data_IF_119578286867
#
_entry.id   IF_119578286867
#
_cell.length_a   1.000
_cell.length_b   1.000
_cell.length_c   1.000
_cell.angle_alpha   90.00
_cell.angle_beta   90.00
_cell.angle_gamma   90.00
#
_symmetry.space_group_name_H-M   'P 1'
#
loop_
_entity.id
_entity.type
_entity.pdbx_description
1 polymer ?
#
# COMPACT_ATOMS: atom_id res chain seq x y z
N UNK A 1 35.55 42.37 -35.87
CA UNK A 1 35.61 41.47 -34.63
C UNK A 1 34.50 41.31 -34.06
N UNK A 2 34.37 40.38 -33.74
CA UNK A 2 32.95 39.60 -32.98
C UNK A 2 33.01 38.57 -32.87
N UNK A 3 33.28 38.61 -31.07
CA UNK A 3 33.59 37.24 -30.40
C UNK A 3 32.26 36.57 -30.05
N UNK A 4 32.12 35.51 -30.13
CA UNK A 4 31.41 34.40 -29.31
C UNK A 4 31.44 33.58 -28.38
N UNK A 5 30.45 34.18 -27.61
CA UNK A 5 30.61 33.41 -25.94
C UNK A 5 30.09 32.20 -26.20
N UNK A 6 30.72 31.53 -25.14
CA UNK A 6 29.99 30.04 -24.93
C UNK A 6 29.23 30.00 -23.91
N UNK A 7 28.31 29.35 -24.34
CA UNK A 7 27.07 28.69 -22.96
C UNK A 7 27.12 27.93 -22.54
N UNK A 8 27.99 28.32 -21.02
CA UNK A 8 27.84 26.93 -19.87
C UNK A 8 26.58 26.00 -20.15
N UNK A 9 26.13 24.65 -20.62
CA UNK A 9 25.35 23.91 -20.37
C UNK A 9 25.60 23.34 -18.55
N UNK A 10 24.37 24.24 -18.09
CA UNK A 10 24.25 23.02 -16.74
C UNK A 10 23.88 21.93 -16.64
N UNK A 11 24.76 20.97 -16.41
CA UNK A 11 24.15 19.75 -15.59
C UNK A 11 23.44 19.68 -14.76
N UNK A 12 22.07 19.28 -14.97
CA UNK A 12 21.14 19.10 -14.16
C UNK A 12 21.64 18.08 -13.20
N UNK A 13 21.73 18.76 -11.60
CA UNK A 13 21.54 17.97 -10.64
C UNK A 13 20.43 17.44 -10.65
N UNK A 14 20.11 16.30 -10.66
CA UNK A 14 19.04 14.92 -10.47
C UNK A 14 19.37 14.72 -9.26
N UNK A 15 19.11 16.18 -8.12
CA UNK A 15 18.40 15.71 -6.63
C UNK A 15 17.67 14.46 -6.90
N UNK A 16 18.66 13.15 -6.42
CA UNK A 16 17.73 12.15 -5.96
C UNK A 16 16.75 12.35 -4.98
N UNK A 17 15.48 12.52 -5.54
CA UNK A 17 14.45 13.10 -4.26
C UNK A 17 14.63 11.96 -3.34
N UNK A 18 14.09 12.15 -2.12
CA UNK A 18 14.75 11.30 -0.80
C UNK A 18 13.16 10.00 -1.44
N UNK A 19 14.45 8.85 -1.89
CA UNK A 19 13.46 7.63 -1.72
C UNK A 19 12.44 7.51 -1.06
N UNK A 20 11.18 6.97 -1.19
CA UNK A 20 9.57 7.65 -0.60
C UNK A 20 9.72 6.59 0.21
N UNK A 21 9.33 7.03 1.59
CA UNK A 21 9.60 6.13 2.97
C UNK A 21 8.67 4.95 2.71
N UNK A 22 9.59 3.84 2.38
CA UNK A 22 8.80 2.43 2.12
C UNK A 22 8.64 1.89 3.83
N UNK A 23 7.12 1.37 3.80
CA UNK A 23 6.89 1.18 5.67
C UNK A 23 6.06 -0.65 5.43
N UNK A 24 6.97 -1.63 5.49
CA UNK A 24 6.63 -2.97 5.94
C UNK A 24 4.91 -3.06 6.73
N UNK A 25 4.22 -4.26 6.34
CA UNK A 25 2.63 -4.11 6.35
C UNK A 25 2.18 -5.59 6.46
N UNK A 26 1.74 -5.96 7.30
CA UNK A 26 0.36 -6.89 7.04
C UNK A 26 -0.96 -6.70 6.56
N UNK A 27 -1.40 -6.81 5.26
CA UNK A 27 -2.77 -6.45 5.31
C UNK A 27 -3.48 -7.70 5.18
N UNK A 28 -4.58 -7.49 6.00
CA UNK A 28 -6.15 -8.62 6.07
C UNK A 28 -6.87 -8.23 5.13
N UNK A 29 -7.17 -9.15 4.28
CA UNK A 29 -8.63 -8.59 3.03
C UNK A 29 -9.79 -9.32 4.27
N UNK A 30 -11.00 -8.19 3.01
CA UNK A 30 -11.92 -8.70 3.38
C UNK A 30 -12.64 -7.53 3.82
N UNK A 31 -13.92 -7.44 4.22
CA UNK A 31 -14.98 -6.21 5.40
C UNK A 31 -15.07 -7.49 6.73
N UNK A 32 -14.64 -6.78 7.57
CA UNK A 32 -15.17 -7.27 9.43
C UNK A 32 -16.10 -7.40 9.05
N UNK A 33 -16.73 -8.63 9.60
CA UNK A 33 -18.29 -8.61 9.91
C UNK A 33 -18.56 -8.94 11.41
N UNK A 34 -19.32 -8.91 11.86
CA UNK A 34 -19.74 -8.98 13.72
C UNK A 34 -19.33 -10.31 14.53
N UNK A 35 -19.42 -11.28 13.24
CA UNK A 35 -18.54 -12.77 13.99
C UNK A 35 -16.85 -12.44 13.89
N UNK A 36 -16.26 -11.20 13.27
CA UNK A 36 -15.06 -11.76 13.47
C UNK A 36 -14.29 -12.25 12.54
N UNK A 37 -14.75 -12.28 11.17
CA UNK A 37 -14.52 -13.16 9.99
C UNK A 37 -14.35 -11.84 9.21
N UNK A 38 -13.88 -11.61 7.90
CA UNK A 38 -13.41 -10.79 6.90
C UNK A 38 -14.16 -11.72 5.98
N UNK A 39 -15.00 -10.95 5.45
CA UNK A 39 -16.25 -11.34 4.23
C UNK A 39 -16.28 -10.62 2.56
N UNK A 40 -16.01 -11.06 1.61
CA UNK A 40 -16.08 -10.00 0.07
C UNK A 40 -14.13 -9.57 0.44
N UNK A 41 -14.27 -8.71 -0.96
CA UNK A 41 -13.42 -8.18 -1.69
C UNK A 41 -13.05 -7.22 -1.14
N UNK A 42 -11.90 -6.47 -0.55
CA UNK A 42 -12.00 -5.40 0.33
C UNK A 42 -10.65 -5.34 1.32
N UNK A 43 -10.27 -4.30 2.37
CA UNK A 43 -9.13 -4.00 3.09
C UNK A 43 -9.97 -4.37 4.42
N UNK A 44 -9.52 -5.09 5.76
CA UNK A 44 -10.29 -5.39 6.81
C UNK A 44 -9.21 -4.91 7.53
N UNK A 45 -7.56 -4.43 7.34
CA UNK A 45 -7.05 -4.43 8.40
C UNK A 45 -5.31 -4.30 7.40
N UNK A 46 -4.74 -3.28 8.23
CA UNK A 46 -3.07 -2.94 7.75
C UNK A 46 -2.83 -2.58 8.94
N UNK A 47 -1.08 -3.58 9.41
CA UNK A 47 -0.58 -3.82 10.10
C UNK A 47 0.44 -3.39 9.87
N UNK A 48 1.06 -2.50 10.81
CA UNK A 48 2.81 -1.89 10.38
C UNK A 48 3.40 -3.17 11.31
N UNK A 49 5.01 -3.57 10.73
CA UNK A 49 5.81 -4.94 11.60
C UNK A 49 6.20 -3.96 12.86
N UNK A 50 6.29 -2.71 12.87
CA UNK A 50 6.73 -2.20 14.01
C UNK A 50 5.54 -2.41 15.25
N UNK A 51 4.48 -2.95 14.88
CA UNK A 51 3.46 -3.14 16.22
C UNK A 51 3.14 -4.54 16.19
N UNK A 52 3.92 -5.45 15.67
CA UNK A 52 3.98 -7.07 15.86
C UNK A 52 4.72 -7.45 17.02
N UNK A 53 4.98 -6.41 17.95
CA UNK A 53 5.22 -6.72 19.18
C UNK A 53 3.97 -7.02 20.76
N UNK A 54 2.78 -6.93 19.81
CA UNK A 54 1.25 -6.68 20.69
C UNK A 54 0.33 -7.56 20.05
N UNK A 55 1.11 -8.77 19.22
CA UNK A 55 0.02 -9.58 18.24
C UNK A 55 -0.23 -11.14 18.62
N UNK A 56 0.77 -10.66 20.04
CA UNK A 56 0.37 -11.88 20.96
C UNK A 56 -0.22 -12.44 21.65
N UNK A 57 -1.26 -11.59 21.38
CA UNK A 57 -2.21 -11.03 22.74
C UNK A 57 -3.76 -12.21 22.19
N UNK A 58 -3.49 -12.25 20.89
CA UNK A 58 -4.86 -13.34 20.52
C UNK A 58 -4.91 -14.47 19.29
N UNK A 59 -4.64 -15.29 20.25
CA UNK A 59 -4.59 -16.61 19.39
C UNK A 59 -6.43 -17.34 19.63
N UNK A 60 -6.90 -16.10 18.61
CA UNK A 60 -8.14 -16.14 18.62
C UNK A 60 -7.95 -16.68 16.34
N UNK A 61 -8.65 -17.77 16.08
CA UNK A 61 -8.54 -17.92 14.69
C UNK A 61 -8.78 -17.17 13.47
N UNK A 62 -8.73 -16.25 13.68
CA UNK A 62 -9.26 -14.91 12.41
C UNK A 62 -8.68 -15.55 11.17
N UNK A 63 -9.94 -16.23 10.24
CA UNK A 63 -9.79 -16.76 8.57
C UNK A 63 -9.40 -15.59 7.81
N UNK A 64 -8.71 -14.28 7.56
CA UNK A 64 -8.76 -13.32 7.04
C UNK A 64 -7.61 -14.05 5.95
N UNK A 65 -7.76 -13.55 5.00
CA UNK A 65 -6.81 -13.64 3.44
C UNK A 65 -5.52 -12.70 4.15
N UNK A 66 -4.49 -12.92 4.19
CA UNK A 66 -3.34 -11.90 4.54
C UNK A 66 -2.43 -12.12 3.44
N UNK A 67 -1.60 -10.82 3.25
CA UNK A 67 -0.38 -10.60 2.43
C UNK A 67 0.07 -9.48 3.32
N UNK A 68 1.45 -10.02 3.25
CA UNK A 68 3.16 -9.01 3.19
C UNK A 68 2.85 -7.96 2.33
N UNK A 69 2.87 -6.90 2.94
CA UNK A 69 2.65 -5.33 1.98
C UNK A 69 3.86 -4.51 1.87
N UNK A 70 4.43 -3.69 0.83
CA UNK A 70 5.07 -2.54 1.44
C UNK A 70 4.01 -1.24 0.96
N UNK A 71 4.02 -0.13 2.06
CA UNK A 71 3.05 0.67 1.83
C UNK A 71 4.33 2.32 1.78
N UNK A 72 3.52 2.91 1.30
CA UNK A 72 4.69 3.98 0.59
C UNK A 72 3.59 5.60 0.17
N UNK A 73 3.95 6.65 -0.46
CA UNK A 73 2.72 7.95 -0.39
C UNK A 73 2.98 8.48 -1.79
N UNK A 74 2.11 7.94 -2.67
CA UNK A 74 2.19 8.95 -3.73
C UNK A 74 2.80 10.32 -4.01
N UNK A 75 3.04 10.65 -4.87
CA UNK A 75 3.12 12.36 -4.67
C UNK A 75 1.87 13.10 -4.85
N UNK A 76 0.99 12.71 -4.82
CA UNK A 76 -0.60 13.45 -4.40
C UNK A 76 -0.88 13.28 -3.36
N UNK A 77 -0.14 12.63 -2.33
CA UNK A 77 -0.21 12.42 -0.52
C UNK A 77 -1.22 11.33 -0.17
N UNK A 78 -1.07 10.12 -1.07
CA UNK A 78 -2.18 9.27 -1.24
C UNK A 78 -1.35 7.56 -0.71
N UNK A 79 -2.01 7.16 -0.30
CA UNK A 79 -1.36 5.67 0.12
C UNK A 79 -1.20 4.81 -1.67
N UNK A 80 0.08 4.09 -1.11
CA UNK A 80 0.45 3.01 -2.27
C UNK A 80 0.72 2.49 -1.56
N UNK A 81 0.44 0.78 -2.32
CA UNK A 81 0.26 -0.37 -1.70
C UNK A 81 1.17 -1.20 -2.74
N UNK A 82 2.04 -1.78 -2.45
CA UNK A 82 2.77 -3.05 -3.35
C UNK A 82 2.66 -4.29 -2.85
N UNK A 83 2.34 -4.94 -2.80
CA UNK A 83 2.00 -6.40 -2.37
C UNK A 83 2.70 -7.25 -3.33
N UNK A 84 4.33 -7.86 -3.03
CA UNK A 84 5.29 -8.72 -3.23
C UNK A 84 4.19 -10.24 -3.41
N UNK A 85 4.57 -11.27 -4.35
CA UNK A 85 4.09 -12.27 -4.72
C UNK A 85 4.59 -13.53 -3.45
N UNK A 86 5.84 -13.15 -3.21
CA UNK A 86 6.33 -13.91 -1.71
C UNK A 86 5.81 -13.77 -1.18
N UNK A 87 5.10 -12.68 -0.45
CA UNK A 87 4.08 -11.76 0.43
C UNK A 87 2.66 -12.79 0.89
N UNK A 88 2.60 -13.24 -0.17
CA UNK A 88 0.93 -13.88 -0.11
C UNK A 88 1.08 -15.50 -0.49
N UNK A 89 -0.31 -16.35 -0.27
CA UNK A 89 -0.33 -17.43 -0.50
C UNK A 89 -1.17 -17.53 -1.82
N UNK A 90 -0.64 -18.49 -2.80
CA UNK A 90 -1.64 -18.42 -3.92
C UNK A 90 -3.52 -18.49 -4.12
N UNK A 91 -3.88 -18.96 -2.85
CA UNK A 91 -5.65 -18.88 -2.73
C UNK A 91 -5.38 -17.38 -2.62
N UNK A 92 -4.89 -16.64 -2.11
CA UNK A 92 -5.30 -14.85 -1.93
C UNK A 92 -4.92 -14.32 -2.96
N UNK A 93 -3.63 -14.99 -3.71
CA UNK A 93 -4.02 -13.79 -4.96
C UNK A 93 -4.72 -14.19 -6.22
N UNK A 94 -5.13 -15.95 -6.00
CA UNK A 94 -6.10 -16.36 -6.79
C UNK A 94 -7.64 -15.05 -6.53
N UNK A 95 -7.80 -15.13 -5.56
CA UNK A 95 -9.15 -14.50 -5.14
C UNK A 95 -8.99 -12.97 -4.85
N UNK A 96 -7.49 -12.42 -4.65
CA UNK A 96 -7.60 -10.48 -4.54
C UNK A 96 -7.56 -10.38 -6.23
N UNK A 97 -6.59 -10.57 -6.77
CA UNK A 97 -5.29 -10.49 -7.79
C UNK A 97 -5.50 -10.88 -9.34
N UNK A 98 -6.96 -11.61 -9.19
CA UNK A 98 -7.57 -12.20 -10.69
C UNK A 98 -7.89 -11.20 -11.61
N UNK A 99 -8.37 -10.38 -11.06
CA UNK A 99 -9.13 -9.21 -12.03
C UNK A 99 -8.24 -8.15 -11.73
N UNK A 100 -8.28 -6.95 -13.54
CA UNK A 100 -7.41 -6.07 -13.09
C UNK A 100 -7.86 -4.65 -11.89
N UNK A 101 -8.24 -4.89 -11.50
CA UNK A 101 -9.38 -4.36 -10.32
C UNK A 101 -9.27 -4.45 -8.93
N UNK A 102 -9.46 -3.95 -8.19
CA UNK A 102 -9.45 -3.84 -6.69
C UNK A 102 -10.69 -3.15 -6.40
N UNK A 103 -11.76 -4.26 -5.88
CA UNK A 103 -12.93 -3.40 -5.49
C UNK A 103 -12.41 -2.83 -3.78
N UNK A 104 -12.88 -1.81 -3.36
CA UNK A 104 -13.13 -1.60 -2.20
C UNK A 104 -14.14 -0.94 -1.97
N UNK A 105 -15.49 -1.79 -1.20
CA UNK A 105 -17.15 -2.03 -1.17
C UNK A 105 -16.94 -1.08 0.34
N UNK A 106 -16.29 -1.26 1.32
CA UNK A 106 -16.43 -0.40 2.50
C UNK A 106 -15.57 0.55 2.75
N UNK A 107 -15.41 1.74 2.90
CA UNK A 107 -14.54 2.76 3.41
C UNK A 107 -13.59 2.24 4.10
N UNK A 108 -12.69 2.21 4.62
CA UNK A 108 -11.13 1.96 5.24
C UNK A 108 -10.80 2.81 6.09
N UNK A 109 -10.94 2.95 7.60
CA UNK A 109 -10.02 4.09 7.77
C UNK A 109 -8.84 4.03 8.08
N UNK A 110 -7.52 4.88 7.94
CA UNK A 110 -6.51 4.38 7.99
C UNK A 110 -6.03 4.43 9.25
N UNK A 111 -5.56 3.67 10.06
CA UNK A 111 -4.76 4.10 11.09
C UNK A 111 -4.28 5.02 11.21
N UNK A 112 -3.99 6.07 12.64
CA UNK A 112 -3.44 7.00 12.61
C UNK A 112 -1.93 6.94 12.86
N UNK A 113 -1.59 5.64 13.37
CA UNK A 113 -0.24 5.19 13.32
C UNK A 113 0.41 5.08 11.83
N UNK A 114 -0.05 5.42 10.84
CA UNK A 114 0.50 5.17 9.69
C UNK A 114 0.63 6.65 9.30
N UNK A 115 -0.21 7.58 9.49
CA UNK A 115 0.68 9.12 9.54
C UNK A 115 1.53 9.44 9.80
N UNK A 116 2.04 8.95 10.85
CA UNK A 116 3.01 9.23 12.02
C UNK A 116 4.39 8.40 11.13
N UNK A 117 4.26 7.73 10.19
CA UNK A 117 5.35 6.31 9.87
C UNK A 117 5.69 6.56 8.32
N UNK A 118 4.50 7.74 7.56
CA UNK A 118 4.71 8.02 6.40
C UNK A 118 4.43 9.32 6.18
N UNK A 119 5.30 9.98 6.52
CA UNK A 119 5.36 11.38 6.45
C UNK A 119 4.90 11.79 4.86
N UNK A 120 3.73 12.55 4.68
CA UNK A 120 2.98 13.28 3.28
C UNK A 120 2.07 12.33 2.72
N UNK A 121 1.68 11.55 3.77
CA UNK A 121 0.53 10.73 3.78
C UNK A 121 -1.23 11.75 4.37
N UNK A 122 -1.80 12.46 2.69
CA UNK A 122 -3.02 13.52 3.42
C UNK A 122 -4.04 12.20 3.59
N UNK A 123 -4.12 11.31 2.97
CA UNK A 123 -5.58 10.85 3.11
C UNK A 123 -5.35 9.97 4.75
N UNK A 124 -6.84 10.36 4.70
CA UNK A 124 -7.57 9.37 6.43
C UNK A 124 -8.23 8.08 6.18
N UNK A 125 -8.75 7.85 4.91
CA UNK A 125 -9.90 7.06 4.51
C UNK A 125 -9.34 6.64 2.99
N UNK A 126 -9.70 5.54 2.81
CA UNK A 126 -9.73 4.56 1.71
C UNK A 126 -10.97 4.64 0.98
N UNK A 127 -11.76 5.70 0.25
CA UNK A 127 -12.54 5.68 0.01
C UNK A 127 -13.60 4.44 -0.68
N UNK A 128 -14.73 4.26 -0.41
CA UNK A 128 -15.28 3.32 -1.51
C UNK A 128 -14.88 3.02 -3.21
N UNK A 129 -14.68 2.20 -4.07
CA UNK A 129 -14.35 2.53 -4.91
C UNK A 129 -13.95 1.28 -5.97
N UNK A 130 -13.48 1.05 -7.44
CA UNK A 130 -12.59 0.31 -7.69
C UNK A 130 -11.47 0.97 -8.24
N UNK A 131 -9.90 0.26 -7.60
CA UNK A 131 -8.86 0.58 -7.56
C UNK A 131 -8.23 0.02 -8.70
N UNK A 132 -7.46 0.35 -9.88
CA UNK A 132 -6.55 -0.24 -11.54
C UNK A 132 -5.18 -1.52 -10.43
N UNK A 133 -5.30 -2.12 -10.23
CA UNK A 133 -4.04 -3.04 -9.93
C UNK A 133 -3.14 -2.79 -11.29
N UNK A 134 -1.50 -2.25 -10.69
CA UNK A 134 -0.83 -2.48 -11.88
C UNK A 134 0.04 -3.77 -11.85
N UNK A 135 0.48 -4.55 -12.72
CA UNK A 135 0.65 -5.81 -12.48
C UNK A 135 2.23 -6.04 -12.99
N UNK A 136 3.14 -6.71 -12.27
CA UNK A 136 4.44 -6.81 -12.62
C UNK A 136 4.81 -8.17 -12.18
N UNK A 137 5.73 -8.70 -12.42
CA UNK A 137 6.61 -10.42 -12.60
C UNK A 137 6.53 -10.65 -10.90
N UNK A 138 6.92 -9.33 -10.28
CA UNK A 138 7.39 -9.41 -8.71
C UNK A 138 6.04 -9.15 -7.71
N UNK A 139 4.78 -8.79 -8.27
CA UNK A 139 3.74 -8.02 -7.49
C UNK A 139 2.39 -7.67 -8.04
N UNK A 140 1.99 -6.92 -6.89
CA UNK A 140 0.75 -6.54 -7.23
C UNK A 140 0.71 -4.79 -6.44
N UNK A 141 0.42 -3.57 -7.54
CA UNK A 141 0.21 -2.11 -6.91
C UNK A 141 -0.85 -1.84 -6.92
N UNK A 142 -0.77 -1.15 -5.82
CA UNK A 142 -2.70 -0.29 -6.38
C UNK A 142 -2.28 0.75 -5.69
N UNK A 143 -3.20 2.14 -6.02
CA UNK A 143 -2.47 3.23 -5.42
C UNK A 143 -4.07 3.84 -5.17
N UNK A 144 -4.73 4.22 -3.91
CA UNK A 144 -6.03 4.30 -3.30
C UNK A 144 -6.35 5.76 -2.97
#
# INVERSE_FOLDING_TARGET
>A
MTAYAPTDVQLNTLERAPFPTTLNANVEFGVLQSNGNCTNIGICRINTTHVSNMANTRKEKRRCPLAEALLSVSPKGHLQIFFPRSGMKPCTERVFFRGPIFPVQVAYLLPESLKNQLPGLQQQVIPTGIYPIRRSDEGYFIEF
#
